data_IF_748752160655
#
_entry.id   IF_748752160655
#
_cell.length_a   1.000
_cell.length_b   1.000
_cell.length_c   1.000
_cell.angle_alpha   90.00
_cell.angle_beta   90.00
_cell.angle_gamma   90.00
#
_symmetry.space_group_name_H-M   'P 1'
#
loop_
_entity.id
_entity.type
_entity.pdbx_description
1 polymer ?
#
# COMPACT_ATOMS: atom_id res chain seq x y z
N UNK A 1 10.85 28.19 -32.51
CA UNK A 1 10.87 27.74 -31.16
C UNK A 1 9.62 26.57 -31.06
N UNK A 2 9.85 25.22 -31.57
CA UNK A 2 8.92 24.20 -31.26
C UNK A 2 8.92 23.72 -30.53
N UNK A 3 7.57 23.92 -29.96
CA UNK A 3 6.56 23.45 -28.77
C UNK A 3 6.81 21.60 -29.41
N UNK A 4 7.72 21.36 -28.37
CA UNK A 4 7.98 19.86 -28.24
C UNK A 4 6.34 19.05 -27.97
N UNK A 5 6.56 18.08 -28.34
CA UNK A 5 5.25 17.02 -27.74
C UNK A 5 4.79 16.24 -26.01
N UNK A 6 6.50 16.88 -25.90
CA UNK A 6 6.74 16.41 -24.44
C UNK A 6 5.97 17.32 -23.40
N UNK A 7 5.15 18.20 -23.93
CA UNK A 7 4.56 19.22 -22.96
C UNK A 7 2.99 18.86 -23.02
N UNK A 8 2.30 17.35 -23.62
CA UNK A 8 0.76 16.93 -23.58
C UNK A 8 1.47 16.24 -22.75
N UNK A 9 2.09 16.02 -21.57
CA UNK A 9 1.11 15.98 -20.17
C UNK A 9 0.70 14.39 -19.83
N UNK A 10 1.48 13.51 -19.94
CA UNK A 10 1.25 12.55 -18.89
C UNK A 10 1.30 12.72 -16.95
N UNK A 11 -0.13 13.67 -16.88
CA UNK A 11 -0.55 14.03 -15.40
C UNK A 11 -0.45 12.88 -14.80
N UNK A 12 -0.40 11.59 -15.20
CA UNK A 12 -0.80 10.22 -14.13
C UNK A 12 1.02 9.93 -14.15
N UNK A 13 1.97 10.30 -14.57
CA UNK A 13 3.55 10.04 -14.72
C UNK A 13 3.78 11.43 -13.90
N UNK A 14 3.54 12.43 -13.97
CA UNK A 14 4.24 13.50 -12.31
C UNK A 14 3.35 13.32 -11.40
N UNK A 15 2.01 12.52 -11.18
CA UNK A 15 1.70 12.73 -9.66
C UNK A 15 1.36 10.91 -9.29
N UNK A 16 2.19 9.92 -9.92
CA UNK A 16 3.32 9.10 -9.88
C UNK A 16 4.63 9.44 -9.09
N UNK A 17 5.55 10.55 -9.37
CA UNK A 17 6.76 10.46 -9.07
C UNK A 17 5.92 11.34 -7.60
N UNK A 18 4.97 12.07 -8.03
CA UNK A 18 5.38 13.25 -6.97
C UNK A 18 3.94 12.19 -5.19
N UNK A 19 3.50 11.14 -5.21
CA UNK A 19 3.15 10.99 -4.75
C UNK A 19 3.80 9.19 -4.74
N UNK A 20 5.17 9.29 -5.06
CA UNK A 20 5.99 8.01 -4.72
C UNK A 20 5.51 6.80 -5.45
N UNK A 21 5.15 6.74 -6.06
CA UNK A 21 4.40 5.25 -7.11
C UNK A 21 5.33 5.22 -8.28
N UNK A 22 6.32 4.10 -8.49
CA UNK A 22 6.53 3.15 -9.36
C UNK A 22 6.71 3.45 -10.42
N UNK A 23 5.18 3.51 -10.73
CA UNK A 23 4.50 3.60 -12.12
C UNK A 23 3.31 3.93 -12.13
N UNK A 24 3.00 5.06 -12.89
CA UNK A 24 1.73 5.42 -13.49
C UNK A 24 0.43 4.51 -13.74
N UNK A 25 1.00 2.99 -13.87
CA UNK A 25 0.12 1.85 -13.74
C UNK A 25 -0.48 1.59 -12.08
N UNK A 26 -0.18 2.59 -11.04
CA UNK A 26 -0.66 2.16 -9.49
C UNK A 26 -2.27 2.66 -10.01
N UNK A 27 -2.04 4.05 -10.53
CA UNK A 27 -3.79 4.47 -10.17
C UNK A 27 -4.58 3.67 -11.01
N UNK A 28 -4.33 2.74 -12.01
CA UNK A 28 -5.45 1.82 -12.90
C UNK A 28 -5.74 0.98 -11.45
N UNK A 29 -5.12 0.47 -10.84
CA UNK A 29 -5.44 -0.77 -9.82
C UNK A 29 -5.86 0.01 -8.68
N UNK A 30 -5.72 0.89 -8.21
CA UNK A 30 -6.43 2.43 -6.95
C UNK A 30 -8.06 2.08 -7.80
N UNK A 31 -7.87 2.78 -9.15
CA UNK A 31 -9.43 2.95 -10.03
C UNK A 31 -10.04 1.79 -9.83
N UNK A 32 -9.05 0.84 -10.63
CA UNK A 32 -10.51 -0.38 -10.38
C UNK A 32 -10.86 -1.32 -8.79
N UNK A 33 -10.36 -0.87 -8.11
CA UNK A 33 -10.66 -1.07 -6.65
C UNK A 33 -11.59 0.12 -5.66
N UNK A 34 -11.62 0.81 -6.18
CA UNK A 34 -12.60 1.94 -5.99
C UNK A 34 -13.04 1.69 -6.35
N UNK A 35 -13.92 1.52 -7.89
CA UNK A 35 -15.16 0.71 -8.40
C UNK A 35 -15.78 -0.54 -8.28
N UNK A 36 -15.10 -1.34 -7.68
CA UNK A 36 -15.38 -2.49 -7.97
C UNK A 36 -15.12 -2.95 -6.79
N UNK A 37 -14.56 -2.55 -5.66
CA UNK A 37 -14.00 -3.33 -4.13
C UNK A 37 -13.54 -4.67 -4.31
N UNK A 38 -12.18 -4.48 -5.18
CA UNK A 38 -11.69 -6.34 -5.26
C UNK A 38 -11.09 -6.41 -4.18
N UNK A 39 -10.27 -5.70 -3.07
CA UNK A 39 -9.59 -5.60 -1.91
C UNK A 39 -10.51 -6.56 -0.92
N UNK A 40 -12.19 -6.37 -1.12
CA UNK A 40 -12.87 -6.27 -0.06
C UNK A 40 -12.73 -8.19 0.26
N UNK A 41 -12.34 -8.18 1.89
CA UNK A 41 -12.62 -9.74 2.13
C UNK A 41 -11.22 -10.50 1.82
N UNK A 42 -10.33 -9.77 0.99
CA UNK A 42 -8.80 -10.64 0.36
C UNK A 42 -7.88 -10.37 1.29
N UNK A 43 -7.70 -12.23 1.50
CA UNK A 43 -6.40 -12.49 2.38
C UNK A 43 -5.04 -12.46 1.49
N UNK A 44 -5.09 -12.71 0.55
CA UNK A 44 -3.73 -13.06 -0.26
C UNK A 44 -3.72 -12.39 -1.61
N UNK A 45 -2.93 -12.37 -2.29
CA UNK A 45 -2.70 -11.38 -3.38
C UNK A 45 -1.32 -11.92 -3.93
N UNK A 46 -1.37 -12.48 -5.83
CA UNK A 46 -0.01 -12.09 -6.54
C UNK A 46 -0.36 -11.97 -7.67
N UNK A 47 0.97 -10.91 -7.75
CA UNK A 47 1.37 -10.09 -8.63
C UNK A 47 2.54 -10.20 -9.77
N UNK A 48 1.67 -11.03 -10.61
CA UNK A 48 2.09 -11.60 -11.64
C UNK A 48 3.23 -10.30 -13.10
N UNK A 49 4.27 -10.41 -13.12
CA UNK A 49 4.73 -9.88 -13.74
C UNK A 49 5.45 -8.51 -13.39
N UNK A 50 5.29 -8.53 -11.77
CA UNK A 50 5.26 -7.11 -10.79
C UNK A 50 6.50 -6.14 -11.37
N UNK A 51 7.42 -6.32 -12.04
CA UNK A 51 8.41 -5.13 -12.29
C UNK A 51 7.71 -4.26 -13.16
N UNK A 52 8.09 -3.01 -12.59
CA UNK A 52 8.59 -2.71 -11.08
C UNK A 52 8.34 -2.58 -10.13
N UNK A 53 7.44 -2.83 -9.95
CA UNK A 53 6.53 -3.36 -8.82
C UNK A 53 5.56 -2.10 -8.35
N UNK A 54 4.85 -1.12 -9.10
CA UNK A 54 3.70 -0.08 -8.84
C UNK A 54 2.54 -1.20 -8.40
N UNK A 55 1.93 -2.08 -9.07
CA UNK A 55 0.74 -3.13 -8.02
C UNK A 55 0.92 -3.18 -6.94
N UNK A 56 2.06 -4.40 -6.67
CA UNK A 56 2.77 -4.31 -5.18
C UNK A 56 2.96 -3.23 -4.14
N UNK A 57 3.31 -2.15 -4.58
CA UNK A 57 2.91 -1.24 -3.53
C UNK A 57 1.61 -0.87 -3.30
N UNK A 58 0.68 -0.80 -4.71
CA UNK A 58 -0.86 -0.50 -4.05
C UNK A 58 -1.33 -1.76 -3.13
N UNK A 59 -1.20 -2.86 -3.46
CA UNK A 59 -1.29 -4.31 -2.56
C UNK A 59 -1.10 -4.04 -1.03
N UNK A 60 0.27 -3.76 -1.15
CA UNK A 60 1.00 -4.04 0.53
C UNK A 60 0.17 -2.60 1.27
N UNK A 61 -0.25 -1.35 0.31
CA UNK A 61 -1.15 -0.43 1.11
C UNK A 61 -2.38 -0.78 1.46
N UNK A 62 -3.51 -1.84 0.64
CA UNK A 62 -4.48 -1.76 0.62
C UNK A 62 -4.84 -3.09 0.84
N UNK A 63 -4.08 -4.22 1.05
CA UNK A 63 -4.51 -5.17 1.70
C UNK A 63 -3.81 -5.25 2.62
N UNK A 64 -2.34 -5.76 3.40
CA UNK A 64 -1.39 -5.71 4.17
C UNK A 64 -1.31 -5.07 4.73
N UNK A 65 -1.27 -4.19 5.10
CA UNK A 65 -1.16 -2.78 6.15
C UNK A 65 -2.64 -2.32 6.67
N UNK A 66 -3.90 -1.77 5.38
CA UNK A 66 -5.03 -1.95 6.09
C UNK A 66 -5.50 -3.44 7.39
N UNK A 67 -5.23 -4.80 6.79
CA UNK A 67 -5.27 -5.64 7.87
C UNK A 67 -4.34 -5.58 9.21
N UNK A 68 -3.15 -5.03 9.03
CA UNK A 68 -2.15 -4.76 10.38
C UNK A 68 -3.29 -3.95 11.24
N UNK A 69 -3.82 -2.75 10.76
CA UNK A 69 -4.73 -1.77 11.94
C UNK A 69 -5.83 -2.44 12.47
N UNK A 70 -6.33 -3.15 11.31
CA UNK A 70 -7.83 -3.88 11.60
C UNK A 70 -7.56 -4.81 12.77
N UNK A 71 -6.12 -5.52 12.87
CA UNK A 71 -5.92 -6.42 14.14
C UNK A 71 -5.62 -5.96 15.33
N UNK A 72 -4.62 -4.57 15.28
CA UNK A 72 -3.94 -3.16 16.13
C UNK A 72 -5.54 -2.69 17.27
N UNK A 73 -6.24 -2.74 16.20
CA UNK A 73 -7.66 -1.93 16.52
C UNK A 73 -8.30 -3.08 17.21
N UNK A 74 -8.48 -4.42 16.83
CA UNK A 74 -9.35 -5.45 17.77
C UNK A 74 -8.67 -6.39 18.85
N UNK A 75 -7.67 -6.21 18.75
CA UNK A 75 -6.86 -6.18 20.16
C UNK A 75 -7.34 -5.63 21.73
N UNK A 76 -7.95 -5.93 22.06
CA UNK A 76 -8.71 -5.38 23.71
C UNK A 76 -7.45 -4.36 24.34
N UNK A 77 -8.04 -3.42 25.24
CA UNK A 77 -7.36 -2.45 25.83
C UNK A 77 -6.42 -3.58 26.97
N UNK A 78 -7.12 -4.82 27.83
CA UNK A 78 -6.58 -5.84 28.49
C UNK A 78 -5.41 -6.27 28.00
N UNK A 79 -5.66 -6.58 26.58
CA UNK A 79 -4.74 -7.49 26.00
C UNK A 79 -3.05 -6.27 25.75
N UNK A 80 -3.31 -5.18 25.32
CA UNK A 80 -2.19 -4.28 25.27
C UNK A 80 -1.51 -4.34 26.28
N UNK A 81 -1.85 -3.82 27.80
CA UNK A 81 -1.49 -4.21 29.38
C UNK A 81 -0.50 -5.37 29.48
N UNK A 82 -1.25 -6.01 28.83
CA UNK A 82 -0.10 -7.84 28.94
C UNK A 82 0.73 -7.74 28.12
N UNK A 83 1.07 -7.09 26.52
CA UNK A 83 2.14 -7.08 25.86
C UNK A 83 3.36 -6.36 26.36
N UNK A 84 2.96 -4.95 27.41
CA UNK A 84 3.59 -4.20 27.82
C UNK A 84 4.73 -4.21 28.72
N UNK A 85 4.21 -5.50 29.48
CA UNK A 85 4.91 -5.95 30.70
C UNK A 85 5.74 -7.11 30.30
N UNK A 86 6.15 -7.36 29.18
CA UNK A 86 7.21 -8.57 28.84
C UNK A 86 7.92 -7.82 27.75
N UNK A 87 9.04 -6.61 28.07
CA UNK A 87 9.77 -6.19 27.02
C UNK A 87 11.11 -6.68 27.42
N UNK A 88 11.45 -7.33 26.48
CA UNK A 88 13.24 -8.00 27.08
C UNK A 88 13.81 -6.80 26.58
N UNK A 89 15.30 -6.55 27.38
CA UNK A 89 15.89 -5.03 27.82
C UNK A 89 16.66 -4.56 26.08
N UNK A 90 16.38 -5.02 25.10
CA UNK A 90 16.66 -5.08 23.72
C UNK A 90 16.14 -4.06 22.57
N UNK A 91 14.35 -3.87 23.03
CA UNK A 91 13.72 -2.93 22.11
C UNK A 91 13.65 -3.42 20.72
N UNK A 92 13.79 -4.29 20.21
CA UNK A 92 13.65 -5.42 18.75
C UNK A 92 12.29 -5.60 18.73
N UNK A 93 11.06 -5.19 17.82
CA UNK A 93 9.81 -5.57 17.73
C UNK A 93 10.23 -7.34 16.55
N UNK A 94 9.52 -7.92 17.35
CA UNK A 94 9.57 -9.41 16.92
C UNK A 94 8.45 -9.40 16.01
N UNK A 95 8.50 -9.92 14.80
CA UNK A 95 7.90 -9.76 13.54
C UNK A 95 6.17 -10.44 13.80
#
# INVERSE_FOLDING_TARGET
MGKTSKDKRDIYYRLAKEEGWRARSAFKLMQIDDEFNIFEGVHRVVDLCAAPGSWSQVLSKKVYFAQDEKERKAVSPADLQFLSSNKDDMGNKIY
#
